data_IF_477833824092
#
_entry.id   IF_477833824092
#
_cell.length_a   1.000
_cell.length_b   1.000
_cell.length_c   1.000
_cell.angle_alpha   90.00
_cell.angle_beta   90.00
_cell.angle_gamma   90.00
#
_symmetry.space_group_name_H-M   'P 1'
#
loop_
_entity.id
_entity.type
_entity.pdbx_description
1 polymer ?
#
# COMPACT_ATOMS: atom_id res chain seq x y z
N UNK A 1 2.63 73.70 -10.90
CA UNK A 1 1.66 74.11 -11.72
C UNK A 1 0.47 73.19 -11.58
N UNK A 2 0.29 74.23 -10.46
CA UNK A 2 -1.46 74.92 -10.68
C UNK A 2 -2.56 74.14 -10.93
N UNK A 3 -3.12 73.47 -9.35
CA UNK A 3 -4.25 74.32 -9.09
C UNK A 3 -5.70 74.17 -10.03
N UNK A 4 -6.76 73.78 -9.49
CA UNK A 4 -7.74 74.88 -8.53
C UNK A 4 -9.23 73.79 -8.61
N UNK A 5 -9.32 73.52 -7.14
CA UNK A 5 -10.74 74.10 -6.68
C UNK A 5 -11.71 74.47 -7.60
N UNK A 6 -12.73 74.05 -6.81
CA UNK A 6 -14.23 74.35 -7.02
C UNK A 6 -15.19 73.65 -5.95
N UNK A 7 -15.80 73.44 -5.02
CA UNK A 7 -16.79 74.10 -4.19
C UNK A 7 -18.11 74.31 -4.32
N UNK A 8 -18.81 73.72 -3.75
CA UNK A 8 -20.53 74.46 -3.38
C UNK A 8 -21.54 73.56 -4.02
N UNK A 9 -22.44 73.08 -3.23
CA UNK A 9 -23.18 73.80 -2.88
C UNK A 9 -24.46 72.90 -1.79
N UNK A 10 -24.80 73.24 -1.28
CA UNK A 10 -25.75 73.19 0.28
C UNK A 10 -27.18 72.97 -0.19
N UNK A 11 -27.73 71.61 -0.18
CA UNK A 11 -29.17 71.59 -0.16
C UNK A 11 -29.76 71.01 0.81
N UNK A 12 -30.41 71.18 2.14
CA UNK A 12 -31.13 70.89 3.06
C UNK A 12 -32.41 70.05 2.62
N UNK A 13 -33.00 68.69 2.46
CA UNK A 13 -34.17 68.52 2.50
C UNK A 13 -34.58 67.89 3.97
N UNK A 14 -35.32 67.86 5.42
CA UNK A 14 -36.12 67.42 6.39
C UNK A 14 -36.84 66.76 5.37
N UNK A 15 -37.16 65.16 5.75
CA UNK A 15 -38.15 64.15 5.87
C UNK A 15 -37.84 63.02 6.91
N UNK A 16 -38.88 63.60 7.68
CA UNK A 16 -39.51 62.53 8.65
C UNK A 16 -39.08 60.86 9.16
N UNK A 17 -39.02 61.10 10.53
CA UNK A 17 -38.84 59.66 11.31
C UNK A 17 -39.88 58.89 10.86
N UNK A 18 -39.71 57.86 10.36
CA UNK A 18 -40.54 56.77 10.17
C UNK A 18 -40.17 55.34 11.01
N UNK A 19 -40.15 55.48 13.14
CA UNK A 19 -39.75 54.30 13.40
C UNK A 19 -41.04 52.88 12.97
N UNK A 20 -39.53 51.88 12.55
CA UNK A 20 -39.70 50.49 12.27
C UNK A 20 -39.06 49.74 13.11
N UNK A 21 -39.91 48.85 14.15
CA UNK A 21 -39.39 48.36 14.79
C UNK A 21 -38.60 47.35 14.40
N UNK A 22 -37.03 47.39 14.92
CA UNK A 22 -36.32 46.28 14.18
C UNK A 22 -36.58 44.59 14.86
N UNK A 23 -37.00 44.05 14.28
CA UNK A 23 -36.90 42.65 14.76
C UNK A 23 -35.50 42.09 14.50
N UNK A 24 -34.97 41.32 15.84
CA UNK A 24 -33.46 40.79 15.87
C UNK A 24 -33.83 39.47 15.22
N UNK A 25 -33.36 39.43 13.90
CA UNK A 25 -33.51 38.32 13.48
C UNK A 25 -31.68 37.80 13.92
N UNK A 26 -31.62 36.78 14.84
CA UNK A 26 -30.72 36.01 15.54
C UNK A 26 -30.61 35.02 14.84
N UNK A 27 -29.39 35.37 13.83
CA UNK A 27 -29.12 34.47 13.09
C UNK A 27 -27.86 33.24 13.81
N UNK A 28 -28.66 32.00 13.57
CA UNK A 28 -28.12 31.01 14.36
C UNK A 28 -26.78 31.35 12.99
N UNK A 29 -25.72 31.49 13.34
CA UNK A 29 -24.35 30.43 12.61
C UNK A 29 -24.81 28.84 13.35
N UNK A 30 -24.74 28.37 12.54
CA UNK A 30 -24.56 26.76 12.41
C UNK A 30 -22.84 26.38 12.57
N UNK A 31 -22.60 26.81 13.63
CA UNK A 31 -20.82 26.33 13.44
C UNK A 31 -20.97 25.21 13.11
N UNK A 32 -20.32 24.99 11.81
CA UNK A 32 -20.07 23.30 11.41
C UNK A 32 -18.71 23.10 12.19
N UNK A 33 -19.25 21.90 12.90
CA UNK A 33 -18.54 20.90 13.28
C UNK A 33 -17.00 20.78 12.50
N UNK A 34 -15.97 21.14 13.16
CA UNK A 34 -15.09 20.52 11.66
C UNK A 34 -14.93 19.03 11.70
N UNK A 35 -14.92 19.38 10.25
CA UNK A 35 -14.50 17.77 9.74
C UNK A 35 -13.91 16.87 9.73
N UNK A 36 -14.20 16.17 10.73
CA UNK A 36 -13.03 14.93 10.84
C UNK A 36 -12.11 14.51 9.89
N UNK A 37 -10.80 14.59 9.43
CA UNK A 37 -10.01 13.93 8.15
C UNK A 37 -10.90 12.81 8.34
N UNK A 38 -11.53 12.65 7.04
CA UNK A 38 -12.45 11.23 6.61
C UNK A 38 -11.26 10.88 6.30
N UNK A 39 -10.51 9.81 7.17
CA UNK A 39 -9.73 8.91 6.74
C UNK A 39 -10.11 7.72 5.07
N UNK A 40 -9.27 8.29 4.17
CA UNK A 40 -9.23 8.15 2.86
C UNK A 40 -9.51 6.46 2.60
N UNK A 41 -8.36 6.04 3.78
CA UNK A 41 -7.99 4.14 3.82
C UNK A 41 -9.61 3.69 4.04
N UNK A 42 -10.27 4.66 5.07
CA UNK A 42 -11.79 3.16 5.40
C UNK A 42 -12.92 3.73 4.39
N UNK A 43 -12.89 4.35 3.00
CA UNK A 43 -13.78 4.39 2.17
C UNK A 43 -13.88 3.43 1.05
N UNK A 44 -12.45 2.64 0.89
CA UNK A 44 -12.39 1.57 0.01
C UNK A 44 -12.22 0.16 0.55
N UNK A 45 -12.96 0.15 1.28
CA UNK A 45 -12.79 -1.65 2.05
C UNK A 45 -14.43 -2.41 0.81
N UNK A 46 -14.10 -2.49 0.00
CA UNK A 46 -15.16 -3.13 -0.69
C UNK A 46 -15.37 -4.53 -0.04
N UNK A 47 -17.09 -4.63 0.25
CA UNK A 47 -17.39 -5.54 0.58
C UNK A 47 -17.25 -6.78 -0.11
N UNK A 48 -16.42 -7.66 0.38
CA UNK A 48 -16.01 -9.01 -0.76
C UNK A 48 -16.97 -9.98 -0.54
N UNK A 49 -17.54 -10.70 -1.93
CA UNK A 49 -18.57 -11.76 -1.55
C UNK A 49 -18.45 -12.81 -0.85
N UNK A 50 -17.20 -13.42 -0.64
CA UNK A 50 -16.81 -14.62 0.17
C UNK A 50 -15.59 -14.92 -0.33
N UNK A 51 -14.98 -16.01 0.76
CA UNK A 51 -13.71 -16.21 0.84
C UNK A 51 -13.28 -17.72 0.36
N UNK A 52 -12.49 -17.80 -0.34
CA UNK A 52 -12.01 -18.85 -0.97
C UNK A 52 -10.80 -19.21 -1.01
N UNK A 53 -9.90 -20.35 -0.06
CA UNK A 53 -9.11 -21.15 0.31
C UNK A 53 -8.54 -21.65 -1.10
N UNK A 54 -6.76 -21.15 -1.58
CA UNK A 54 -6.24 -21.83 -2.76
C UNK A 54 -5.43 -23.23 -2.14
N UNK A 55 -6.53 -24.34 -2.34
CA UNK A 55 -5.64 -25.02 -1.36
C UNK A 55 -4.65 -25.82 -2.58
N UNK A 56 -4.86 -26.05 -3.73
CA UNK A 56 -3.98 -26.36 -4.87
C UNK A 56 -2.70 -26.04 -4.89
N UNK A 57 -2.20 -25.24 -4.32
CA UNK A 57 -0.91 -24.37 -4.51
C UNK A 57 0.32 -24.85 -3.15
N UNK A 58 1.53 -26.21 -3.90
CA UNK A 58 2.84 -26.85 -3.24
C UNK A 58 3.64 -25.62 -3.53
N UNK A 59 3.88 -25.35 -2.22
CA UNK A 59 5.12 -24.56 -1.82
C UNK A 59 6.70 -25.18 -1.96
N UNK A 60 7.68 -24.76 -2.08
CA UNK A 60 8.54 -25.23 -1.86
C UNK A 60 9.51 -24.81 -0.82
N UNK A 61 11.17 -24.62 -0.53
CA UNK A 61 11.74 -24.27 0.31
C UNK A 61 12.04 -22.47 0.18
N UNK A 62 12.38 -21.90 1.09
CA UNK A 62 13.02 -20.31 1.05
C UNK A 62 14.40 -20.69 0.56
N UNK A 63 14.85 -19.54 0.18
CA UNK A 63 16.07 -20.11 -1.08
C UNK A 63 16.88 -18.38 -0.79
N UNK A 64 18.09 -17.82 -0.75
CA UNK A 64 18.58 -17.12 -1.33
C UNK A 64 19.58 -16.78 -2.38
N UNK A 65 19.47 -15.58 -2.91
CA UNK A 65 20.38 -15.65 -3.96
C UNK A 65 20.96 -14.02 -3.59
N UNK A 66 22.03 -13.87 -4.43
CA UNK A 66 22.49 -12.16 -4.54
C UNK A 66 23.42 -11.97 -5.61
N UNK A 67 23.13 -10.71 -6.04
CA UNK A 67 23.46 -10.53 -7.31
C UNK A 67 24.37 -9.24 -6.76
N UNK A 68 25.59 -9.68 -7.60
CA UNK A 68 26.69 -8.82 -7.59
C UNK A 68 27.10 -8.19 -8.54
N UNK A 69 27.36 -7.14 -8.87
CA UNK A 69 27.52 -5.75 -10.23
C UNK A 69 28.85 -5.20 -9.98
N UNK A 70 30.15 -5.27 -10.34
CA UNK A 70 31.01 -4.44 -10.23
C UNK A 70 30.60 -2.93 -10.13
N UNK A 71 30.79 -2.42 -9.26
CA UNK A 71 30.88 -0.61 -8.38
C UNK A 71 29.28 -0.83 -7.80
N UNK A 72 28.77 -1.60 -7.83
CA UNK A 72 27.68 -1.53 -7.37
C UNK A 72 27.23 -2.13 -5.95
N UNK A 73 26.22 -1.78 -5.27
CA UNK A 73 25.66 -2.44 -4.01
C UNK A 73 25.55 -3.93 -4.02
N UNK A 74 25.65 -4.98 -3.27
CA UNK A 74 25.23 -6.39 -3.34
C UNK A 74 23.54 -6.31 -2.79
N UNK A 75 23.01 -6.89 -4.00
CA UNK A 75 21.86 -7.05 -3.98
C UNK A 75 21.22 -8.74 -3.23
N UNK A 76 20.88 -9.25 -2.44
CA UNK A 76 20.19 -10.36 -2.18
C UNK A 76 18.59 -10.28 -1.82
N UNK A 77 18.10 -11.62 -2.40
CA UNK A 77 16.78 -11.74 -2.45
C UNK A 77 16.17 -13.19 -1.93
N UNK A 78 16.05 -13.01 -0.72
CA UNK A 78 15.18 -14.46 -0.20
C UNK A 78 13.82 -14.61 -0.54
N UNK A 79 13.66 -15.96 -0.83
CA UNK A 79 12.43 -16.01 -1.88
C UNK A 79 11.98 -17.13 -1.97
N UNK A 80 10.99 -17.54 -2.00
CA UNK A 80 9.96 -19.04 -2.05
C UNK A 80 8.83 -18.57 -3.11
N UNK A 81 8.47 -19.61 -3.79
CA UNK A 81 7.85 -19.94 -4.80
C UNK A 81 6.56 -21.01 -4.54
N UNK A 82 5.34 -20.56 -4.83
CA UNK A 82 3.88 -21.86 -5.15
C UNK A 82 3.99 -22.02 -6.29
N UNK A 83 3.55 -23.40 -6.62
CA UNK A 83 3.05 -23.91 -7.84
C UNK A 83 1.84 -24.72 -7.78
N UNK A 84 0.60 -24.16 -8.89
CA UNK A 84 -0.21 -25.19 -9.30
C UNK A 84 0.25 -26.41 -9.18
N UNK A 85 -0.53 -27.54 -8.78
CA UNK A 85 -0.45 -29.00 -9.56
C UNK A 85 0.07 -29.21 -10.71
N UNK A 86 -0.70 -28.01 -11.47
CA UNK A 86 -0.21 -28.43 -13.54
C UNK A 86 1.18 -27.95 -13.55
N UNK A 87 2.84 -27.30 -12.82
CA UNK A 87 3.42 -27.07 -11.89
C UNK A 87 3.71 -25.43 -12.72
N UNK A 88 3.17 -24.70 -13.03
CA UNK A 88 2.45 -23.32 -13.18
C UNK A 88 3.17 -22.19 -12.07
N UNK A 89 3.56 -21.57 -12.15
CA UNK A 89 3.90 -20.87 -10.69
C UNK A 89 2.56 -19.98 -10.60
N UNK A 90 2.20 -19.95 -9.48
CA UNK A 90 1.39 -19.83 -8.42
C UNK A 90 1.12 -18.22 -8.05
N UNK A 91 2.38 -18.31 -7.46
CA UNK A 91 2.68 -17.37 -6.05
C UNK A 91 4.28 -17.26 -6.03
N UNK A 92 5.01 -16.03 -5.75
CA UNK A 92 6.39 -15.79 -5.38
C UNK A 92 6.28 -14.69 -4.19
N UNK A 93 7.10 -14.67 -3.60
CA UNK A 93 7.51 -13.92 -2.36
C UNK A 93 8.62 -13.59 -2.24
N UNK A 94 9.09 -12.69 -2.80
CA UNK A 94 10.44 -12.12 -2.82
C UNK A 94 10.81 -11.00 -1.61
N UNK A 95 12.07 -10.86 -0.42
CA UNK A 95 12.02 -10.53 -0.03
C UNK A 95 13.54 -9.96 -0.22
N UNK A 96 13.52 -8.38 -0.70
CA UNK A 96 14.78 -8.13 -1.01
C UNK A 96 15.76 -6.91 -0.31
N UNK A 97 16.84 -7.21 0.19
CA UNK A 97 18.00 -6.55 1.00
C UNK A 97 19.00 -5.71 -0.04
N UNK A 98 19.36 -4.88 0.15
CA UNK A 98 20.54 -4.22 -0.34
C UNK A 98 21.72 -3.80 0.51
N UNK A 99 22.75 -4.50 0.25
CA UNK A 99 23.98 -4.01 0.84
C UNK A 99 24.13 -2.14 1.58
N UNK A 100 24.10 -2.51 2.88
CA UNK A 100 24.48 -1.19 3.60
C UNK A 100 22.91 0.07 3.70
N UNK A 101 21.27 -1.00 3.05
CA UNK A 101 20.54 -0.40 3.61
C UNK A 101 19.89 -1.10 4.57
N UNK A 102 19.17 -0.03 5.42
CA UNK A 102 18.55 -0.65 6.72
C UNK A 102 16.99 -0.78 6.03
N UNK A 103 16.14 -0.52 4.56
CA UNK A 103 14.93 -0.41 4.10
C UNK A 103 15.35 -1.71 3.66
N UNK A 104 14.97 -3.16 3.63
CA UNK A 104 14.23 -4.11 2.60
C UNK A 104 12.69 -3.74 2.04
N UNK A 105 12.52 -4.44 0.73
CA UNK A 105 11.81 -4.52 -0.34
C UNK A 105 10.61 -6.09 -0.02
N UNK A 106 9.73 -5.44 0.20
CA UNK A 106 8.80 -6.92 -0.10
C UNK A 106 7.79 -7.37 -1.59
N UNK A 107 8.35 -8.09 -2.11
CA UNK A 107 7.74 -8.47 -3.67
C UNK A 107 6.63 -9.49 -3.55
N UNK A 108 5.47 -9.34 -4.18
CA UNK A 108 4.76 -10.08 -4.44
C UNK A 108 4.24 -10.68 -6.38
N UNK A 109 4.69 -11.47 -6.59
CA UNK A 109 4.51 -12.20 -7.97
C UNK A 109 3.57 -13.04 -7.85
N UNK A 110 2.14 -12.32 -8.18
CA UNK A 110 0.30 -13.45 -8.62
C UNK A 110 -0.06 -13.41 -9.96
N UNK A 111 -0.60 -14.30 -10.05
CA UNK A 111 -1.25 -13.98 -11.06
C UNK A 111 -2.26 -12.83 -12.04
N UNK A 112 -2.47 -12.92 -12.73
CA UNK A 112 -3.65 -12.03 -13.35
C UNK A 112 -5.22 -12.27 -12.93
N UNK A 113 -5.78 -11.21 -13.56
CA UNK A 113 -7.50 -11.50 -12.75
C UNK A 113 -7.72 -11.20 -11.46
N UNK A 114 -6.80 -10.53 -10.85
CA UNK A 114 -7.19 -9.86 -9.53
C UNK A 114 -7.82 -8.12 -9.48
N UNK A 115 -8.38 -8.03 -8.15
CA UNK A 115 -9.13 -6.83 -8.09
C UNK A 115 -7.42 -5.84 -7.30
N UNK A 116 -6.99 -5.27 -8.45
CA UNK A 116 -6.09 -4.34 -7.25
C UNK A 116 -6.17 -3.35 -6.88
N UNK A 117 -7.31 -2.69 -6.61
CA UNK A 117 -7.69 -1.66 -6.25
C UNK A 117 -7.95 -2.37 -4.26
N UNK A 118 -8.27 -3.54 -4.28
CA UNK A 118 -8.00 -4.19 -2.92
C UNK A 118 -6.62 -4.35 -2.04
N UNK A 119 -5.82 -4.24 -2.69
CA UNK A 119 -4.13 -4.88 -2.56
C UNK A 119 -4.21 -6.24 -1.93
N UNK A 120 -2.77 -6.37 -2.26
CA UNK A 120 -2.84 -7.76 -1.26
C UNK A 120 -2.70 -8.21 0.25
N UNK A 121 -3.32 -8.59 1.22
CA UNK A 121 -2.96 -8.61 2.19
C UNK A 121 -2.23 -10.02 2.79
N UNK A 122 -1.31 -9.49 3.87
CA UNK A 122 -0.21 -10.14 4.22
C UNK A 122 -0.22 -10.50 5.72
N UNK A 123 -0.85 -11.75 6.29
CA UNK A 123 -0.95 -11.97 7.79
C UNK A 123 0.09 -12.82 8.09
N UNK A 124 0.94 -12.92 9.48
CA UNK A 124 1.51 -13.61 10.51
C UNK A 124 0.63 -14.37 10.93
N UNK A 125 0.56 -15.58 11.32
CA UNK A 125 -0.18 -16.57 11.69
C UNK A 125 -1.31 -15.85 12.04
N UNK A 126 -1.89 -15.21 13.59
CA UNK A 126 -3.16 -14.73 13.74
C UNK A 126 -3.20 -13.26 14.35
N UNK A 127 -1.61 -12.44 13.57
CA UNK A 127 -1.79 -10.90 13.31
C UNK A 127 -2.80 -10.30 12.81
N UNK A 128 -2.32 -8.99 12.97
CA UNK A 128 -2.87 -8.12 12.38
C UNK A 128 -2.58 -8.08 10.33
N UNK A 129 -3.73 -7.94 9.49
CA UNK A 129 -3.26 -7.88 8.56
C UNK A 129 -2.32 -6.79 8.00
N UNK A 130 -1.29 -6.84 7.20
CA UNK A 130 -0.40 -5.77 6.27
C UNK A 130 -1.12 -5.72 4.71
N UNK A 131 -1.39 -4.48 4.43
CA UNK A 131 -1.74 -3.96 3.48
C UNK A 131 -0.34 -3.85 2.18
N UNK A 132 -0.10 -4.48 1.13
CA UNK A 132 0.60 -4.57 0.01
C UNK A 132 0.02 -3.74 -1.53
N UNK A 133 0.72 -2.70 -1.91
CA UNK A 133 -0.16 -2.05 -3.14
C UNK A 133 0.67 -2.65 -4.02
N UNK A 134 -0.57 -2.77 -5.07
CA UNK A 134 -0.03 -3.88 -6.66
C UNK A 134 0.37 -2.75 -7.26
N UNK A 135 1.57 -2.57 -7.85
CA UNK A 135 2.32 -1.62 -8.32
C UNK A 135 2.46 -1.73 -10.17
N UNK A 136 2.17 -3.34 -10.32
CA UNK A 136 2.42 -3.10 -11.92
C UNK A 136 1.54 -4.62 -12.10
N UNK A 137 1.23 -4.47 -13.62
CA UNK A 137 0.99 -5.93 -14.53
C UNK A 137 2.05 -5.98 -14.90
N UNK A 138 1.90 -7.21 -15.17
CA UNK A 138 2.63 -7.55 -16.93
C UNK A 138 1.54 -8.42 -17.04
N UNK A 139 2.10 -9.03 -18.95
CA UNK A 139 0.95 -10.11 -19.35
C UNK A 139 0.08 -11.38 -18.80
N UNK A 140 1.09 -11.84 -18.04
CA UNK A 140 1.38 -13.20 -16.62
C UNK A 140 0.89 -13.04 -15.59
N UNK A 141 1.41 -11.77 -15.47
CA UNK A 141 1.13 -11.56 -13.37
C UNK A 141 1.16 -10.12 -13.37
N UNK A 142 0.73 -9.83 -12.08
CA UNK A 142 0.75 -9.05 -11.18
C UNK A 142 1.56 -8.85 -10.43
N UNK A 143 2.29 -7.85 -10.14
CA UNK A 143 3.63 -7.58 -8.92
C UNK A 143 2.76 -6.47 -7.49
N UNK A 144 2.37 -7.04 -6.57
CA UNK A 144 2.40 -5.80 -5.18
C UNK A 144 3.52 -5.96 -4.39
N UNK A 145 3.67 -4.83 -4.29
CA UNK A 145 5.15 -4.48 -3.61
C UNK A 145 5.45 -2.77 -2.99
N UNK A 146 6.32 -3.14 -1.28
CA UNK A 146 6.22 -1.86 -0.98
C UNK A 146 7.56 -2.32 -0.06
N UNK A 147 7.99 -1.02 0.44
CA UNK A 147 8.93 -1.11 1.59
C UNK A 147 8.93 -2.37 2.77
N UNK A 148 9.15 -3.34 3.26
CA UNK A 148 9.01 -3.94 4.08
C UNK A 148 8.88 -3.25 5.23
N UNK A 149 7.56 -3.39 5.79
CA UNK A 149 7.41 -3.06 7.25
C UNK A 149 8.27 -3.83 8.62
N UNK A 150 8.90 -3.16 9.30
CA UNK A 150 9.62 -3.42 10.43
C UNK A 150 9.02 -4.54 11.00
N UNK A 151 7.86 -4.36 11.71
CA UNK A 151 6.86 -5.45 12.01
C UNK A 151 6.25 -6.57 11.42
N UNK A 152 6.26 -6.29 10.36
CA UNK A 152 5.89 -7.25 9.54
C UNK A 152 7.29 -8.34 9.51
N UNK A 153 8.41 -7.72 9.46
CA UNK A 153 9.69 -8.49 8.93
C UNK A 153 9.99 -9.15 10.30
N UNK A 154 9.96 -9.04 11.43
CA UNK A 154 9.85 -9.29 12.97
C UNK A 154 8.73 -10.74 12.94
N UNK A 155 7.75 -10.41 12.38
CA UNK A 155 6.51 -11.33 12.90
C UNK A 155 7.18 -12.49 11.45
N UNK A 156 7.51 -12.24 10.56
CA UNK A 156 7.60 -13.62 9.58
C UNK A 156 8.87 -14.11 10.30
N UNK A 157 9.74 -13.25 11.01
CA UNK A 157 11.53 -14.17 11.33
C UNK A 157 10.94 -15.35 12.53
N UNK A 158 9.92 -15.16 12.99
CA UNK A 158 8.94 -15.57 14.74
C UNK A 158 7.96 -16.78 14.32
N UNK A 159 6.90 -16.20 13.33
CA UNK A 159 6.18 -17.24 12.56
C UNK A 159 6.41 -18.40 12.01
N UNK A 160 5.07 -18.90 11.81
CA UNK A 160 4.99 -20.38 11.06
C UNK A 160 4.41 -20.19 9.97
N UNK A 161 3.31 -19.74 9.80
CA UNK A 161 2.77 -19.59 8.70
C UNK A 161 2.25 -17.89 7.78
N UNK A 162 2.57 -17.72 6.94
CA UNK A 162 2.34 -16.51 6.30
C UNK A 162 0.72 -16.36 5.29
N UNK A 163 0.03 -15.88 5.76
CA UNK A 163 -1.49 -15.91 5.04
C UNK A 163 -1.70 -14.68 4.00
N UNK A 164 -1.20 -15.21 2.95
CA UNK A 164 -1.40 -14.35 1.85
C UNK A 164 -2.89 -14.39 1.50
N UNK A 165 -3.39 -12.94 0.96
CA UNK A 165 -5.04 -12.63 0.70
C UNK A 165 -5.03 -12.09 -0.80
N UNK A 166 -6.07 -11.93 -1.23
CA UNK A 166 -6.57 -11.15 -2.39
C UNK A 166 -7.78 -11.54 -2.99
N UNK A 167 -8.37 -10.23 -3.77
CA UNK A 167 -9.54 -10.55 -3.96
C UNK A 167 -9.30 -10.16 -5.50
N UNK A 168 -9.89 -11.31 -5.87
CA UNK A 168 -10.26 -11.72 -7.47
C UNK A 168 -10.92 -10.84 -8.33
N UNK A 169 -11.29 -11.00 -9.48
CA UNK A 169 -12.49 -9.64 -10.33
C UNK A 169 -13.65 -9.94 -9.80
N UNK A 170 -13.81 -11.27 -9.20
CA UNK A 170 -15.26 -11.07 -8.79
C UNK A 170 -15.83 -11.11 -7.21
N UNK A 171 -15.02 -10.12 -6.54
CA UNK A 171 -14.43 -9.51 -5.63
C UNK A 171 -14.22 -11.13 -4.46
N UNK A 172 -14.32 -12.36 -4.86
CA UNK A 172 -13.70 -13.09 -3.96
C UNK A 172 -13.09 -12.95 -2.91
N UNK A 173 -12.72 -13.41 -1.72
CA UNK A 173 -11.15 -13.42 -0.97
C UNK A 173 -10.73 -14.64 -1.88
N UNK A 174 -9.56 -14.46 -2.06
CA UNK A 174 -8.41 -15.89 -2.18
C UNK A 174 -6.98 -15.69 -1.43
N UNK A 175 -7.19 -17.02 -0.80
CA UNK A 175 -6.22 -17.20 0.55
C UNK A 175 -5.27 -17.73 0.18
N UNK A 176 -4.27 -17.96 0.33
CA UNK A 176 -3.27 -19.25 0.71
C UNK A 176 -2.13 -19.08 1.63
N UNK A 177 -1.79 -20.24 2.44
CA UNK A 177 -1.05 -20.28 3.88
C UNK A 177 0.83 -20.38 3.19
N UNK A 178 1.31 -19.43 3.42
CA UNK A 178 2.96 -20.07 3.11
C UNK A 178 3.76 -20.19 4.10
N UNK A 179 4.53 -21.57 4.34
CA UNK A 179 5.40 -21.48 5.70
C UNK A 179 6.47 -20.78 5.92
N UNK A 180 6.74 -20.13 6.77
CA UNK A 180 7.68 -19.49 7.42
C UNK A 180 8.77 -19.82 8.22
N UNK A 181 8.79 -21.41 8.37
CA UNK A 181 9.89 -21.71 9.74
C UNK A 181 11.01 -21.70 8.77
N UNK A 182 11.48 -21.82 7.33
CA UNK A 182 12.79 -21.42 7.26
C UNK A 182 13.08 -20.19 6.87
N UNK A 183 12.20 -19.01 6.43
CA UNK A 183 12.62 -17.71 6.52
C UNK A 183 13.72 -17.00 7.08
N UNK A 184 13.67 -16.99 8.67
CA UNK A 184 14.61 -16.31 9.50
C UNK A 184 16.21 -17.10 9.03
N UNK A 185 15.93 -18.16 9.46
CA UNK A 185 17.44 -18.87 8.77
C UNK A 185 17.78 -18.51 7.80
N UNK A 186 17.42 -19.00 6.29
CA UNK A 186 17.84 -19.04 5.26
C UNK A 186 17.78 -17.29 4.77
N UNK A 187 17.20 -16.32 5.71
CA UNK A 187 17.36 -14.98 5.17
C UNK A 187 18.73 -14.38 5.96
N UNK A 188 19.17 -14.80 7.31
CA UNK A 188 20.54 -14.52 8.26
C UNK A 188 21.89 -15.53 7.15
N UNK A 189 21.58 -16.85 6.55
CA UNK A 189 22.22 -17.44 5.96
C UNK A 189 23.33 -16.80 5.03
N UNK A 190 24.12 -17.50 3.93
CA UNK A 190 25.12 -17.04 3.18
C UNK A 190 23.85 -17.26 2.14
N UNK A 191 24.11 -16.77 0.68
CA UNK A 191 23.52 -17.26 -0.49
C UNK A 191 23.62 -18.20 -0.68
N UNK A 192 22.70 -18.72 -0.91
CA UNK A 192 23.27 -20.42 -1.83
C UNK A 192 23.53 -20.25 -3.16
N UNK A 193 23.63 -19.14 -3.45
CA UNK A 193 24.45 -18.34 -4.91
C UNK A 193 24.23 -17.27 -5.19
N UNK A 194 25.54 -17.09 -5.94
CA UNK A 194 25.62 -15.48 -6.11
C UNK A 194 25.94 -15.63 -7.06
N UNK A 195 24.88 -14.54 -8.35
CA UNK A 195 25.02 -14.36 -9.46
C UNK A 195 26.51 -13.14 -9.94
N UNK A 196 27.49 -13.30 -10.09
CA UNK A 196 28.10 -12.13 -11.24
C UNK A 196 27.65 -11.77 -12.20
N UNK A 197 27.00 -10.05 -12.20
CA UNK A 197 26.60 -9.49 -13.48
C UNK A 197 27.75 -9.01 -14.00
N UNK A 198 28.78 -9.29 -15.23
CA UNK A 198 29.56 -8.46 -15.67
C UNK A 198 28.58 -7.59 -16.82
N UNK A 199 29.33 -6.32 -16.85
CA UNK A 199 28.55 -5.38 -17.64
C UNK A 199 29.90 -5.28 -18.77
N UNK A 200 28.93 -5.61 -20.14
CA UNK A 200 29.72 -5.18 -21.01
C UNK A 200 30.04 -3.56 -20.95
N UNK A 201 31.00 -3.35 -21.50
CA UNK A 201 30.72 -1.59 -21.93
C UNK A 201 31.06 -1.45 -23.24
#
# INVERSE_FOLDING_TARGET
>A
MRDCCHQKSISSIIVALLSLPMSNFVAHGQQGTPAEPIDVETKMEFALRGQREAHAIKYGDWRKFCFQTPGAKTVCRTTISGKWETGQSAVRVDFIEREGEDAARLQLFLPVGLYLQAAARLTVDQGKPFRIPFVWCLTNTCIAGDRANPALIRQMETGQQLKLEVADTNLLSVSTMLPLSQFASVRKAAASRIFKQEVDE
#
